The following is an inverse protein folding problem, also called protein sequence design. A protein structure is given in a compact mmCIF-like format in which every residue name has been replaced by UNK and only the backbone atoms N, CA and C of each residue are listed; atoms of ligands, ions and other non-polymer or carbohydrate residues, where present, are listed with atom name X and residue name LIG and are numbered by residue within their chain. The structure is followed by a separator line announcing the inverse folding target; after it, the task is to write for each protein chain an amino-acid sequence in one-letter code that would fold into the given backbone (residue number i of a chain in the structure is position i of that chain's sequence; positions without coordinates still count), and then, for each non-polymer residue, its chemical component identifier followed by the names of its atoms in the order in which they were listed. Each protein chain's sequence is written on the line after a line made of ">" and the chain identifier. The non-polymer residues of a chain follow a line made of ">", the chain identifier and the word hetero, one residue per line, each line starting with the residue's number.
data_IF_491852313394
#
_entry.id   IF_491852313394
#
_cell.length_a   1.000
_cell.length_b   1.000
_cell.length_c   1.000
_cell.angle_alpha   90.00
_cell.angle_beta   90.00
_cell.angle_gamma   90.00
#
_symmetry.space_group_name_H-M   'P 1'
#
loop_
_entity.id
_entity.type
_entity.pdbx_description
1 polymer ?
#
# COMPACT_ATOMS: atom_id res chain seq x y z
N UNK A 1 -6.01 17.37 3.97
CA UNK A 1 -5.62 15.56 3.36
C UNK A 1 -4.27 15.74 4.05
N UNK A 2 -3.53 14.73 4.31
CA UNK A 2 -2.78 13.72 4.77
C UNK A 2 -1.50 13.31 4.06
N UNK A 3 -0.24 13.55 4.31
CA UNK A 3 0.55 12.84 3.49
C UNK A 3 1.27 11.40 4.35
N UNK A 4 1.06 10.23 3.26
CA UNK A 4 0.94 9.00 4.01
C UNK A 4 2.27 8.40 3.40
N UNK A 5 3.00 8.58 4.49
CA UNK A 5 4.70 7.76 3.91
C UNK A 5 5.18 6.30 4.47
N UNK A 6 5.76 6.31 3.28
CA UNK A 6 7.07 4.76 4.21
C UNK A 6 7.50 4.69 4.59
N UNK A 7 7.50 3.38 5.59
CA UNK A 7 8.48 3.72 6.30
C UNK A 7 9.25 2.03 6.21
N UNK A 8 10.60 1.49 6.53
CA UNK A 8 11.12 0.48 6.99
C UNK A 8 11.70 0.42 8.14
N UNK A 9 12.44 1.22 8.57
CA UNK A 9 13.51 1.72 10.08
C UNK A 9 12.65 2.86 10.73
N UNK A 10 12.91 3.01 12.31
CA UNK A 10 12.85 4.11 12.61
C UNK A 10 13.41 5.35 12.57
N UNK A 11 14.91 5.01 11.91
CA UNK A 11 15.81 6.05 11.88
C UNK A 11 15.15 7.05 10.86
N UNK A 12 14.11 6.64 9.81
CA UNK A 12 13.12 7.39 8.90
C UNK A 12 12.53 8.41 9.16
N UNK A 13 11.71 8.28 10.68
CA UNK A 13 10.77 8.78 10.94
C UNK A 13 10.67 10.31 10.70
N UNK A 14 11.98 10.55 11.68
CA UNK A 14 12.06 12.14 11.77
C UNK A 14 12.48 12.89 10.85
N UNK A 15 12.86 12.32 9.83
CA UNK A 15 13.29 12.68 8.54
C UNK A 15 12.05 12.80 7.51
N UNK A 16 11.56 12.12 7.57
CA UNK A 16 10.03 11.86 6.84
C UNK A 16 9.08 12.84 7.64
N UNK A 17 8.90 13.21 9.13
CA UNK A 17 7.94 13.82 9.74
C UNK A 17 8.57 15.17 9.26
N UNK A 18 9.58 15.86 9.18
CA UNK A 18 10.16 17.28 8.90
C UNK A 18 9.69 17.55 7.46
N UNK A 19 9.59 16.32 6.49
CA UNK A 19 9.67 17.10 5.03
C UNK A 19 8.23 16.97 5.45
N UNK A 20 6.95 16.71 5.90
CA UNK A 20 5.81 16.97 5.87
C UNK A 20 4.72 15.54 5.95
N UNK A 21 5.52 14.83 6.21
CA UNK A 21 4.19 13.39 6.49
C UNK A 21 3.38 13.32 7.84
N UNK A 22 2.34 13.43 7.45
CA UNK A 22 1.13 13.29 8.97
C UNK A 22 0.90 11.89 8.97
N UNK A 23 1.14 11.19 8.07
CA UNK A 23 0.89 9.29 8.66
C UNK A 23 2.01 8.55 7.98
N UNK A 24 1.91 7.15 8.86
CA UNK A 24 3.29 6.19 8.32
C UNK A 24 2.57 4.82 8.09
N UNK A 25 3.18 4.62 7.14
CA UNK A 25 3.02 2.87 7.11
C UNK A 25 4.02 1.83 6.73
N UNK A 26 4.22 1.22 6.99
CA UNK A 26 4.76 -0.24 7.37
C UNK A 26 4.19 -2.16 7.16
N UNK A 27 5.22 -2.54 6.38
CA UNK A 27 5.18 -4.09 6.57
C UNK A 27 5.64 -4.35 7.30
N UNK A 28 5.36 -5.97 8.41
CA UNK A 28 5.47 -6.32 9.69
C UNK A 28 5.00 -7.84 8.82
N UNK A 29 5.82 -8.77 9.74
CA UNK A 29 5.11 -10.42 9.89
C UNK A 29 4.87 -10.23 11.27
N UNK A 30 4.17 -11.82 11.37
CA UNK A 30 4.07 -12.63 12.63
C UNK A 30 5.35 -12.71 13.27
N UNK A 31 6.10 -12.84 14.00
CA UNK A 31 7.47 -13.70 14.81
C UNK A 31 6.61 -14.95 14.50
N UNK A 32 7.76 -15.58 13.94
CA UNK A 32 7.98 -16.98 13.41
C UNK A 32 6.62 -17.59 12.40
N UNK A 33 6.89 -16.33 11.25
CA UNK A 33 5.25 -16.75 10.45
C UNK A 33 6.43 -17.67 9.16
N UNK A 34 7.92 -17.25 8.79
CA UNK A 34 8.66 -18.27 7.75
C UNK A 34 8.72 -19.78 8.53
N UNK A 35 8.68 -19.78 10.02
CA UNK A 35 8.55 -21.44 10.22
C UNK A 35 7.35 -21.97 9.90
N UNK A 36 5.89 -21.09 10.02
CA UNK A 36 4.88 -21.73 9.64
C UNK A 36 4.27 -21.50 8.46
N UNK A 37 4.84 -21.14 7.78
CA UNK A 37 4.38 -20.69 6.37
C UNK A 37 5.29 -20.50 5.10
N UNK A 38 6.32 -21.00 5.46
CA UNK A 38 7.53 -20.50 4.86
C UNK A 38 7.66 -19.24 4.05
N UNK A 39 7.91 -19.36 2.41
CA UNK A 39 8.09 -18.26 1.77
C UNK A 39 6.62 -17.20 1.57
N UNK A 40 5.37 -17.51 2.36
CA UNK A 40 4.25 -16.82 1.93
C UNK A 40 4.75 -15.49 2.58
N UNK A 41 3.90 -14.67 1.67
CA UNK A 41 3.79 -13.54 1.84
C UNK A 41 2.72 -12.63 2.85
N UNK A 42 3.39 -12.07 3.98
CA UNK A 42 2.77 -11.45 4.92
C UNK A 42 1.89 -9.76 3.80
N UNK A 43 2.57 -9.41 3.38
CA UNK A 43 2.43 -8.30 2.73
C UNK A 43 2.57 -8.25 1.22
N UNK A 44 2.24 -7.30 0.03
CA UNK A 44 2.45 -7.34 -1.34
C UNK A 44 4.12 -7.28 -1.65
N UNK A 45 5.03 -6.64 -0.55
CA UNK A 45 5.72 -6.65 -1.07
C UNK A 45 6.95 -8.10 -0.29
N UNK A 46 8.32 -7.74 -0.39
CA UNK A 46 9.47 -9.23 0.49
C UNK A 46 9.53 -8.14 1.64
N UNK A 47 9.13 -9.03 2.69
CA UNK A 47 9.61 -9.08 4.14
C UNK A 47 10.76 -8.25 4.46
N UNK A 48 11.89 -9.26 3.25
CA UNK A 48 13.36 -8.32 3.59
C UNK A 48 13.78 -7.39 3.09
N UNK A 49 12.56 -6.87 1.95
CA UNK A 49 13.28 -5.25 1.24
C UNK A 49 12.65 -4.01 1.61
N UNK A 50 11.76 -4.56 2.37
CA UNK A 50 10.12 -3.63 2.41
C UNK A 50 9.49 -3.84 3.85
N UNK A 51 9.91 -4.66 4.55
CA UNK A 51 9.59 -4.71 5.90
C UNK A 51 10.42 -4.30 7.15
N UNK A 52 9.52 -4.11 8.09
CA UNK A 52 10.20 -3.68 9.59
C UNK A 52 11.01 -5.10 10.37
N UNK A 53 11.65 -4.82 10.26
CA UNK A 53 12.90 -5.68 11.08
C UNK A 53 12.27 -7.28 12.07
N UNK A 54 11.40 -6.35 12.98
CA UNK A 54 11.27 -6.42 14.33
C UNK A 54 10.25 -5.78 14.92
N UNK A 55 9.34 -6.46 15.97
CA UNK A 55 8.36 -5.57 17.19
C UNK A 55 9.37 -4.42 17.55
N UNK A 56 10.81 -4.68 18.15
CA UNK A 56 10.99 -3.77 18.16
C UNK A 56 11.85 -2.85 17.87
N UNK A 57 11.71 -2.35 16.53
CA UNK A 57 11.71 -1.35 15.83
C UNK A 57 10.53 -0.92 15.40
N UNK A 58 9.31 -1.90 15.01
CA UNK A 58 8.36 -1.13 15.39
C UNK A 58 7.90 0.24 16.58
N UNK A 59 7.81 -0.57 17.76
CA UNK A 59 7.91 0.39 18.65
C UNK A 59 8.72 1.80 18.77
N UNK A 60 9.84 1.65 18.26
CA UNK A 60 10.72 2.99 17.88
C UNK A 60 10.13 3.66 16.64
N UNK A 61 9.60 3.05 16.00
CA UNK A 61 8.70 4.09 15.00
C UNK A 61 7.55 4.58 15.79
N UNK A 62 6.67 3.78 16.09
CA UNK A 62 5.84 4.43 16.71
C UNK A 62 6.03 5.11 17.94
N UNK A 63 7.23 5.09 18.51
CA UNK A 63 7.26 5.96 19.93
C UNK A 63 7.99 7.65 19.10
N UNK A 64 8.88 7.20 18.09
CA UNK A 64 9.46 8.71 17.71
C UNK A 64 8.23 9.30 16.48
N UNK A 65 6.87 8.48 16.24
CA UNK A 65 5.78 9.33 15.36
C UNK A 65 5.85 10.31 15.76
N UNK A 66 5.39 10.40 17.10
CA UNK A 66 5.21 11.71 17.82
C UNK A 66 3.60 12.09 17.86
N UNK A 67 2.62 11.09 17.85
CA UNK A 67 1.29 10.92 18.07
C UNK A 67 1.07 10.88 16.52
N UNK A 68 1.56 11.03 15.45
CA UNK A 68 1.26 11.09 14.35
C UNK A 68 0.78 9.41 14.02
N UNK A 69 -0.20 8.92 13.25
CA UNK A 69 -0.87 7.41 12.66
C UNK A 69 0.17 6.81 12.02
N UNK A 70 0.69 5.56 13.00
CA UNK A 70 1.06 4.19 12.00
C UNK A 70 0.66 3.26 11.82
N UNK A 71 0.08 2.77 10.82
CA UNK A 71 -0.36 1.78 9.99
C UNK A 71 0.63 0.59 9.37
N UNK A 72 -0.30 -0.75 9.74
CA UNK A 72 0.92 -2.13 9.57
C UNK A 72 -0.10 -2.79 8.45
N UNK A 73 0.71 -2.76 7.36
CA UNK A 73 0.54 -3.68 6.06
C UNK A 73 0.39 -4.93 6.20
N UNK A 74 -0.91 -6.13 6.48
CA UNK A 74 -1.06 -7.33 6.20
C UNK A 74 -1.96 -7.03 4.87
N UNK A 75 -1.04 -7.45 3.91
CA UNK A 75 -2.52 -6.87 2.47
C UNK A 75 -1.68 -7.82 1.05
N UNK A 76 -0.86 -9.21 1.48
CA UNK A 76 -0.95 -10.11 0.55
C UNK A 76 -2.23 -10.44 0.07
N UNK A 77 -2.30 -10.55 -1.14
CA UNK A 77 -3.49 -11.04 -1.79
C UNK A 77 -4.23 -12.46 -1.55
N UNK A 78 -3.25 -13.42 -0.74
CA UNK A 78 -4.27 -14.60 -0.12
C UNK A 78 -3.07 -15.25 0.92
N UNK A 79 -3.56 -15.61 1.36
CA UNK A 79 -3.31 -16.41 2.42
C UNK A 79 -3.08 -17.78 2.56
N UNK A 80 -1.95 -18.64 3.24
CA UNK A 80 -2.24 -20.33 3.14
C UNK A 80 -3.13 -20.41 4.16
N UNK A 81 -3.56 -21.68 4.31
CA UNK A 81 -4.63 -22.42 4.90
C UNK A 81 -4.26 -22.20 6.25
N UNK A 82 -5.18 -21.86 7.44
CA UNK A 82 -4.58 -21.83 8.86
C UNK A 82 -4.28 -20.05 9.03
N UNK A 83 -3.56 -19.31 8.33
CA UNK A 83 -2.66 -18.12 8.56
C UNK A 83 -3.93 -16.69 8.91
N UNK A 84 -5.15 -17.00 8.74
CA UNK A 84 -6.24 -16.23 8.90
C UNK A 84 -5.99 -15.75 10.51
N UNK A 85 -6.03 -16.75 11.02
CA UNK A 85 -6.37 -17.04 13.01
C UNK A 85 -5.20 -16.30 13.52
N UNK A 86 -4.19 -16.70 12.91
CA UNK A 86 -2.64 -15.89 13.93
C UNK A 86 -2.82 -14.61 13.23
N UNK A 87 -3.17 -13.96 11.85
CA UNK A 87 -2.76 -12.85 11.35
C UNK A 87 -4.21 -11.82 12.11
N UNK A 88 -5.19 -12.41 12.68
CA UNK A 88 -6.18 -11.61 13.51
C UNK A 88 -5.87 -11.85 15.19
N UNK A 89 -4.86 -12.80 15.49
CA UNK A 89 -4.16 -12.65 16.79
C UNK A 89 -3.68 -11.60 16.71
N UNK A 90 -2.50 -11.38 15.58
CA UNK A 90 -1.18 -10.90 15.33
C UNK A 90 -1.51 -8.71 15.27
N UNK A 91 -3.15 -8.83 14.23
CA UNK A 91 -3.49 -7.53 14.09
C UNK A 91 -3.60 -7.03 15.66
N UNK A 92 -4.49 -7.43 16.42
CA UNK A 92 -5.32 -7.24 17.59
C UNK A 92 -3.67 -7.16 18.18
N UNK A 93 -2.81 -8.05 18.72
CA UNK A 93 -1.55 -7.16 19.23
C UNK A 93 -1.18 -6.29 18.43
N UNK A 94 -1.01 -6.13 17.27
CA UNK A 94 -0.65 -4.60 17.12
C UNK A 94 -0.92 -3.62 17.47
N UNK A 95 -2.82 -3.58 17.35
CA UNK A 95 -3.58 -2.48 17.67
C UNK A 95 -3.63 -2.27 19.61
N UNK A 96 -3.73 -3.56 20.26
CA UNK A 96 -3.73 -2.73 21.28
C UNK A 96 -2.06 -2.74 22.03
N UNK A 97 -1.27 -3.53 21.75
CA UNK A 97 0.08 -3.67 22.24
C UNK A 97 1.11 -3.22 21.65
N UNK A 98 0.93 -2.62 20.50
CA UNK A 98 2.23 -2.02 19.26
C UNK A 98 2.30 -0.57 19.08
N UNK A 99 0.74 -0.03 19.04
CA UNK A 99 0.12 1.23 18.88
C UNK A 99 -0.01 1.64 17.67
N UNK A 100 -0.20 0.67 17.11
CA UNK A 100 -0.95 0.73 15.35
C UNK A 100 -2.15 1.10 15.48
N UNK A 101 -2.12 2.26 14.56
CA UNK A 101 -3.65 2.69 14.19
C UNK A 101 -4.80 2.10 13.62
N UNK A 102 -4.14 2.04 12.79
CA UNK A 102 -4.88 0.97 11.59
C UNK A 102 -4.08 -0.39 11.00
N UNK A 103 -4.72 -1.65 10.28
CA UNK A 103 -4.62 -2.33 9.57
C UNK A 103 -4.82 -2.44 8.39
N UNK A 104 -3.22 -2.11 7.26
CA UNK A 104 -3.78 -1.97 5.91
C UNK A 104 -4.10 -3.88 5.49
N UNK A 105 -5.15 -3.81 4.76
CA UNK A 105 -5.46 -5.35 4.59
C UNK A 105 -6.33 -5.92 3.25
N UNK A 106 -5.72 -6.43 2.38
CA UNK A 106 -6.38 -7.10 0.85
C UNK A 106 -7.24 -8.03 0.89
N UNK A 107 -6.77 -9.10 1.68
CA UNK A 107 -7.70 -10.50 1.50
C UNK A 107 -9.14 -10.23 2.60
N UNK A 108 -10.06 -10.79 1.37
CA UNK A 108 -11.30 -10.35 2.51
C UNK A 108 -11.33 -11.30 3.65
N UNK A 109 -11.39 -12.39 3.27
CA UNK A 109 -11.42 -13.92 4.21
C UNK A 109 -10.43 -13.01 6.12
N UNK A 110 -9.57 -12.08 5.59
CA UNK A 110 -8.99 -11.47 6.61
C UNK A 110 -9.68 -10.45 6.85
N UNK A 111 -9.96 -9.71 6.27
CA UNK A 111 -11.17 -8.60 6.23
C UNK A 111 -12.68 -9.19 7.34
N UNK A 112 -13.13 -9.89 6.82
CA UNK A 112 -14.26 -10.27 7.43
C UNK A 112 -13.70 -10.89 9.16
N UNK A 113 -12.73 -11.73 9.20
CA UNK A 113 -12.13 -12.13 10.27
C UNK A 113 -11.58 -11.04 11.42
N UNK A 114 -11.03 -10.02 10.92
CA UNK A 114 -10.97 -8.92 11.64
C UNK A 114 -12.38 -8.21 11.85
N UNK A 115 -13.26 -7.83 11.15
CA UNK A 115 -14.51 -7.54 11.96
C UNK A 115 -14.95 -8.57 12.66
N UNK A 116 -15.36 -9.73 12.62
CA UNK A 116 -15.67 -10.40 13.56
C UNK A 116 -14.97 -10.19 15.54
N UNK A 117 -13.78 -10.36 15.23
CA UNK A 117 -12.83 -9.80 16.22
C UNK A 117 -13.05 -8.39 16.81
N UNK A 118 -13.93 -7.77 16.14
CA UNK A 118 -14.20 -6.19 16.80
C UNK A 118 -13.20 -4.99 15.94
N UNK A 119 -12.49 -5.17 15.37
CA UNK A 119 -11.37 -4.76 14.23
C UNK A 119 -11.79 -3.68 13.29
N UNK A 120 -13.01 -4.15 12.74
CA UNK A 120 -13.91 -3.42 11.50
C UNK A 120 -12.94 -1.77 11.32
N UNK A 121 -12.99 -1.09 11.78
CA UNK A 121 -12.90 0.35 12.42
C UNK A 121 -11.30 0.47 12.20
N UNK A 122 -10.34 -0.99 12.38
CA UNK A 122 -8.89 -0.51 12.21
C UNK A 122 -8.73 -0.98 10.81
N UNK A 123 -9.31 -1.06 10.08
CA UNK A 123 -8.99 -1.60 8.95
C UNK A 123 -8.97 -0.83 7.70
N UNK A 124 -7.99 -0.28 6.92
CA UNK A 124 -7.71 0.08 5.86
C UNK A 124 -8.07 -0.86 4.52
N UNK A 125 -8.84 -0.71 3.91
CA UNK A 125 -9.12 -1.76 2.61
C UNK A 125 -8.04 -1.13 1.24
N UNK A 126 -6.76 -2.53 1.31
CA UNK A 126 -5.74 -2.08 0.21
C UNK A 126 -6.31 -2.14 -0.99
N UNK A 127 -5.48 -1.26 -1.74
CA UNK A 127 -6.01 -1.24 -3.22
C UNK A 127 -6.24 -2.46 -4.14
N UNK A 128 -5.17 -3.93 -3.81
CA UNK A 128 -5.40 -5.06 -4.00
C UNK A 128 -6.78 -5.68 -3.92
N UNK A 129 -7.51 -5.10 -2.78
CA UNK A 129 -9.10 -5.36 -3.29
C UNK A 129 -9.74 -5.03 -4.15
N UNK A 130 -9.27 -4.19 -4.64
CA UNK A 130 -9.93 -3.85 -5.93
C UNK A 130 -11.14 -2.92 -6.04
N UNK A 131 -11.67 -1.98 -5.27
CA UNK A 131 -12.77 -1.18 -4.92
C UNK A 131 -12.48 -0.47 -5.73
N UNK A 132 -13.32 -0.22 -6.65
CA UNK A 132 -13.18 0.63 -8.34
C UNK A 132 -14.81 1.19 -8.42
N UNK A 133 -16.03 0.82 -7.85
CA UNK A 133 -16.80 1.61 -7.92
C UNK A 133 -17.85 1.84 -6.67
N UNK A 134 -19.02 2.39 -6.88
CA UNK A 134 -20.19 3.02 -5.24
C UNK A 134 -20.17 1.61 -4.93
N UNK A 135 -20.61 0.51 -5.47
CA UNK A 135 -21.23 -0.73 -4.84
C UNK A 135 -20.28 -1.39 -4.17
N UNK A 136 -19.11 -1.62 -4.29
CA UNK A 136 -17.93 -2.01 -3.82
C UNK A 136 -17.30 -0.99 -2.28
N UNK A 137 -17.58 0.15 -2.99
CA UNK A 137 -17.44 1.28 -1.38
C UNK A 137 -18.48 0.89 -0.58
N UNK A 138 -19.93 0.75 -0.82
CA UNK A 138 -21.10 0.48 0.15
C UNK A 138 -20.77 -0.99 0.60
N UNK A 139 -19.99 -1.96 -0.12
CA UNK A 139 -19.83 -3.25 0.75
C UNK A 139 -18.84 -3.07 1.58
N UNK A 140 -18.01 -2.51 1.76
CA UNK A 140 -16.70 -2.34 2.54
C UNK A 140 -17.02 -1.55 3.81
N UNK A 141 -17.79 0.15 3.32
CA UNK A 141 -18.30 1.14 4.24
C UNK A 141 -19.37 -0.32 5.48
N UNK A 142 -20.20 -0.98 4.79
CA UNK A 142 -21.42 -1.68 5.67
C UNK A 142 -20.95 -3.08 6.48
N UNK A 143 -19.43 -3.34 6.29
CA UNK A 143 -18.47 -3.99 6.77
C UNK A 143 -17.83 -3.54 8.29
N UNK A 144 -17.97 -1.92 8.11
CA UNK A 144 -17.80 -1.06 9.02
C UNK A 144 -16.12 -0.86 8.74
N UNK A 145 -15.37 -0.73 8.17
CA UNK A 145 -14.08 -0.29 7.54
C UNK A 145 -13.84 1.13 7.42
N UNK A 146 -12.82 1.34 8.44
CA UNK A 146 -12.47 2.94 8.49
C UNK A 146 -11.81 3.53 7.52
N UNK A 147 -11.14 3.27 6.39
CA UNK A 147 -10.72 3.85 5.03
C UNK A 147 -10.79 2.74 3.80
N UNK A 148 -10.60 3.25 2.61
CA UNK A 148 -10.79 2.59 1.15
C UNK A 148 -9.51 3.44 0.41
N UNK A 149 -8.56 2.30 0.16
CA UNK A 149 -7.10 2.72 -0.52
C UNK A 149 -7.65 2.26 -1.98
N UNK A 150 -7.69 3.29 -2.93
CA UNK A 150 -8.45 3.03 -4.59
C UNK A 150 -7.27 2.90 -5.08
N UNK A 151 -7.15 1.84 -6.24
CA UNK A 151 -6.22 1.20 -7.25
C UNK A 151 -6.00 2.68 -7.45
N UNK A 152 -4.68 2.26 -8.20
CA UNK A 152 -3.45 3.61 -8.60
C UNK A 152 -4.07 4.35 -10.13
N UNK A 153 -5.05 3.33 -10.92
CA UNK A 153 -5.19 3.17 -12.57
C UNK A 153 -6.69 4.27 -12.31
N UNK A 154 -7.76 4.35 -11.71
CA UNK A 154 -8.85 4.91 -11.23
C UNK A 154 -8.66 6.56 -11.35
N UNK A 155 -9.80 7.18 -12.42
CA UNK A 155 -9.88 8.24 -13.05
C UNK A 155 -9.99 9.29 -11.85
N UNK A 156 -10.03 10.75 -11.80
CA UNK A 156 -10.96 11.55 -11.21
C UNK A 156 -12.52 11.53 -11.28
N UNK A 157 -12.31 11.27 -12.38
CA UNK A 157 -14.13 11.30 -12.59
C UNK A 157 -14.71 9.89 -11.74
N UNK A 158 -14.00 9.58 -12.00
CA UNK A 158 -14.32 7.67 -11.14
C UNK A 158 -14.00 7.57 -9.55
N UNK A 159 -13.42 8.51 -9.16
CA UNK A 159 -12.94 8.89 -7.79
C UNK A 159 -14.44 9.71 -7.20
N UNK A 160 -14.17 10.30 -7.90
CA UNK A 160 -15.60 11.14 -7.52
C UNK A 160 -16.95 10.46 -7.49
N UNK A 161 -17.57 9.45 -8.55
CA UNK A 161 -18.32 8.46 -8.43
C UNK A 161 -18.62 7.57 -7.26
N UNK A 162 -17.09 7.03 -6.90
CA UNK A 162 -16.86 5.83 -5.88
C UNK A 162 -16.95 6.65 -4.62
N UNK A 163 -16.50 7.96 -4.15
CA UNK A 163 -16.59 8.79 -3.07
C UNK A 163 -17.37 8.87 -2.59
N UNK A 164 -18.29 8.31 -1.54
CA UNK A 164 -19.67 8.28 -0.74
C UNK A 164 -19.40 8.48 0.61
N UNK A 165 -20.20 9.15 1.24
CA UNK A 165 -19.89 9.57 2.79
C UNK A 165 -19.76 8.30 3.52
N UNK A 166 -19.08 8.11 5.02
CA UNK A 166 -18.47 7.09 5.42
C UNK A 166 -17.49 6.32 5.25
N UNK A 167 -16.90 6.57 4.53
CA UNK A 167 -15.30 5.97 4.64
C UNK A 167 -14.34 7.01 4.50
N UNK A 168 -13.59 7.08 4.64
CA UNK A 168 -12.18 8.17 4.41
C UNK A 168 -11.43 7.19 3.04
N UNK A 169 -11.03 8.32 2.46
CA UNK A 169 -10.67 7.68 0.87
C UNK A 169 -9.24 7.79 1.18
N UNK A 170 -8.29 7.33 0.40
CA UNK A 170 -6.44 7.43 0.00
C UNK A 170 -6.49 6.78 -1.28
N UNK A 171 -5.71 7.70 -1.84
CA UNK A 171 -5.14 7.70 -3.03
C UNK A 171 -4.03 7.85 -3.35
N UNK A 172 -3.06 7.05 -4.33
CA UNK A 172 -1.31 7.51 -4.74
C UNK A 172 -1.70 8.34 -5.14
N UNK A 173 -0.19 9.41 -5.00
CA UNK A 173 0.42 10.39 -5.34
C UNK A 173 1.40 10.28 -6.28
N UNK A 174 2.61 9.25 -5.50
CA UNK A 174 3.98 9.39 -6.04
C UNK A 174 4.38 7.95 -5.88
N UNK A 175 5.19 7.72 -6.99
CA UNK A 175 6.42 6.58 -7.42
C UNK A 175 5.30 5.42 -7.43
N UNK A 176 4.45 5.44 -8.01
CA UNK A 176 3.71 4.42 -8.05
C UNK A 176 3.47 3.86 -9.94
N UNK A 177 4.39 3.40 -10.34
CA UNK A 177 4.51 3.43 -11.82
C UNK A 177 3.67 2.47 -12.71
N UNK A 178 3.23 0.93 -11.77
CA UNK A 178 2.63 0.13 -11.86
C UNK A 178 1.31 -0.19 -12.95
N UNK A 179 0.72 0.06 -14.44
CA UNK A 179 -0.02 -0.17 -14.98
C UNK A 179 -1.12 -1.20 -15.07
N UNK A 180 -0.54 -2.39 -14.22
CA UNK A 180 -1.74 -3.38 -13.86
C UNK A 180 -2.44 -3.29 -13.07
N UNK A 181 -3.63 -3.81 -13.03
CA UNK A 181 -4.76 -3.84 -11.79
C UNK A 181 -3.62 -4.76 -10.73
N UNK A 182 -3.82 -3.94 -9.71
CA UNK A 182 -3.48 -4.68 -8.63
C UNK A 182 -3.65 -5.85 -7.94
N UNK A 183 -5.18 -5.48 -7.70
CA UNK A 183 -6.00 -6.85 -7.22
C UNK A 183 -5.89 -8.33 -8.09
N UNK A 184 -6.05 -7.99 -9.50
CA UNK A 184 -5.67 -9.14 -10.19
C UNK A 184 -4.17 -9.62 -10.46
N UNK A 185 -3.09 -9.40 -10.43
CA UNK A 185 -1.85 -8.93 -10.36
C UNK A 185 -1.31 -10.34 -9.92
N UNK A 186 -0.95 -11.74 -10.83
CA UNK A 186 -0.83 -12.93 -10.59
C UNK A 186 1.24 -12.58 -9.86
N UNK A 187 1.82 -11.77 -10.49
CA UNK A 187 3.22 -11.58 -10.38
C UNK A 187 3.39 -11.62 -8.59
N UNK A 188 4.17 -11.91 -7.95
CA UNK A 188 5.14 -12.05 -7.11
C UNK A 188 6.10 -10.67 -6.81
N UNK A 189 5.90 -9.70 -6.01
CA UNK A 189 6.60 -9.06 -5.88
C UNK A 189 7.77 -9.27 -5.10
N UNK A 190 7.74 -10.38 -4.12
CA UNK A 190 9.15 -11.00 -2.85
C UNK A 190 10.09 -11.11 -3.78
N UNK A 191 9.84 -11.94 -5.25
CA UNK A 191 11.11 -11.91 -5.54
C UNK A 191 11.84 -11.63 -6.92
N UNK A 192 11.48 -10.41 -7.09
CA UNK A 192 11.59 -9.12 -8.74
C UNK A 192 9.96 -9.52 -9.26
N UNK A 193 9.65 -8.57 -9.36
CA UNK A 193 8.19 -8.72 -10.88
C UNK A 193 8.74 -8.89 -12.01
N UNK A 194 8.40 -10.21 -12.25
CA UNK A 194 8.78 -10.51 -13.50
C UNK A 194 8.42 -9.68 -15.16
N UNK A 195 7.42 -8.85 -14.57
CA UNK A 195 7.17 -7.66 -15.50
C UNK A 195 8.07 -6.86 -16.12
N UNK A 196 9.12 -6.61 -15.32
CA UNK A 196 9.63 -5.35 -15.12
C UNK A 196 11.53 -6.33 -15.42
N UNK A 197 11.62 -7.52 -15.72
CA UNK A 197 12.66 -8.32 -16.26
C UNK A 197 12.24 -8.34 -17.65
N UNK A 198 13.58 -7.55 -18.42
CA UNK A 198 13.80 -7.67 -19.72
C UNK A 198 14.19 -9.13 -20.59
N UNK A 199 14.78 -9.81 -19.96
CA UNK A 199 14.67 -10.99 -20.42
C UNK A 199 13.36 -12.00 -21.01
N UNK A 200 12.44 -11.75 -19.90
CA UNK A 200 10.95 -11.59 -19.93
C UNK A 200 10.41 -10.83 -21.24
N UNK A 201 10.28 -9.63 -21.40
CA UNK A 201 10.08 -8.83 -22.42
C UNK A 201 10.49 -9.51 -23.72
N UNK A 202 12.09 -9.95 -23.67
CA UNK A 202 12.61 -10.85 -25.18
C UNK A 202 11.59 -12.08 -25.45
N UNK A 203 11.08 -12.27 -24.62
CA UNK A 203 10.63 -13.64 -24.96
C UNK A 203 9.43 -14.11 -25.97
N UNK A 204 10.01 -14.72 -27.04
CA UNK A 204 8.98 -14.72 -27.96
C UNK A 204 7.79 -14.84 -28.23
N UNK A 205 7.17 -15.16 -27.57
CA UNK A 205 6.03 -15.83 -26.88
C UNK A 205 5.24 -15.19 -25.99
N UNK A 206 5.76 -13.87 -26.06
CA UNK A 206 5.06 -12.91 -24.80
C UNK A 206 4.72 -11.94 -24.76
N UNK A 207 4.34 -11.74 -26.44
CA UNK A 207 4.26 -10.58 -27.02
C UNK A 207 2.96 -10.21 -27.56
N UNK A 208 1.72 -10.17 -26.34
CA UNK A 208 0.51 -9.67 -27.13
C UNK A 208 0.11 -8.38 -27.18
N UNK A 209 -0.56 -7.66 -28.18
CA UNK A 209 -0.29 -6.32 -28.11
C UNK A 209 -0.79 -5.64 -26.74
N UNK A 210 -1.33 -6.12 -25.65
CA UNK A 210 -1.81 -5.38 -24.84
C UNK A 210 -0.43 -5.06 -23.72
N UNK A 211 0.37 -6.56 -23.95
CA UNK A 211 2.08 -6.18 -23.12
C UNK A 211 3.01 -5.07 -23.56
N UNK A 212 2.97 -5.39 -25.66
CA UNK A 212 3.65 -4.34 -26.09
C UNK A 212 3.10 -3.08 -25.93
N UNK A 213 2.10 -2.55 -26.09
CA UNK A 213 1.33 -1.42 -25.68
C UNK A 213 1.62 -0.98 -24.32
N UNK A 214 1.72 -1.76 -22.76
CA UNK A 214 2.09 -1.64 -21.55
C UNK A 214 3.96 -1.01 -21.66
N UNK A 215 4.61 -1.49 -22.56
CA UNK A 215 5.87 -1.77 -21.98
C UNK A 215 6.27 -0.02 -22.86
N UNK A 216 5.61 -0.02 -23.88
CA UNK A 216 5.47 1.03 -24.71
C UNK A 216 5.14 2.41 -24.04
N UNK A 217 4.12 2.56 -22.87
CA UNK A 217 3.53 3.14 -21.80
C UNK A 217 4.22 3.33 -20.56
N UNK A 218 4.75 2.54 -20.24
CA UNK A 218 6.15 2.73 -19.71
C UNK A 218 7.31 3.42 -19.98
N UNK A 219 7.59 3.14 -21.30
CA UNK A 219 8.59 4.05 -22.17
C UNK A 219 8.42 5.32 -22.82
N UNK A 220 7.32 5.66 -22.46
CA UNK A 220 6.67 6.94 -22.81
C UNK A 220 5.77 7.94 -22.17
N UNK A 221 5.18 7.40 -20.62
CA UNK A 221 4.37 8.08 -19.82
C UNK A 221 5.66 8.54 -18.80
N UNK A 222 6.01 9.44 -18.39
CA UNK A 222 6.31 9.84 -16.92
C UNK A 222 8.04 10.62 -17.12
N UNK A 223 8.51 10.71 -16.58
CA UNK A 223 9.45 11.23 -16.11
C UNK A 223 10.79 9.71 -15.90
N UNK A 224 11.80 9.65 -16.37
CA UNK A 224 12.29 7.92 -16.32
C UNK A 224 13.72 8.43 -15.26
N UNK A 225 13.90 6.99 -14.93
CA UNK A 225 15.67 7.50 -14.00
C UNK A 225 16.51 7.53 -15.31
N UNK A 226 17.89 8.08 -14.63
CA UNK A 226 19.07 8.16 -15.07
C UNK A 226 19.21 5.88 -15.79
N UNK A 227 18.93 5.44 -15.06
CA UNK A 227 18.62 3.94 -16.06
C UNK A 227 17.01 3.32 -16.58
N UNK A 228 16.53 4.99 -17.21
CA UNK A 228 15.38 5.00 -18.13
C UNK A 228 14.20 3.93 -17.44
N UNK A 229 14.14 3.33 -15.97
CA UNK A 229 12.92 3.01 -15.43
C UNK A 229 11.78 4.19 -15.01
N UNK A 230 10.50 4.08 -15.34
CA UNK A 230 9.58 5.16 -15.18
C UNK A 230 9.31 5.59 -13.68
N UNK A 231 9.50 6.99 -13.20
CA UNK A 231 9.09 6.33 -11.84
C UNK A 231 7.98 7.14 -11.59
N UNK A 232 6.84 6.59 -12.18
CA UNK A 232 5.96 6.31 -11.70
C UNK A 232 4.68 7.47 -11.80
N UNK A 233 3.53 7.31 -12.13
CA UNK A 233 2.53 8.44 -12.49
C UNK A 233 2.55 9.84 -11.47
N UNK A 234 2.68 10.83 -11.77
CA UNK A 234 2.34 12.20 -10.82
C UNK A 234 1.33 12.26 -10.84
N UNK A 235 0.73 11.82 -9.35
CA UNK A 235 -0.76 12.63 -9.15
C UNK A 235 -1.09 14.44 -8.52
N UNK A 236 0.08 15.34 -8.50
CA UNK A 236 0.17 16.07 -7.99
C UNK A 236 -0.61 17.78 -8.80
N UNK A 237 -0.93 17.38 -9.97
CA UNK A 237 -1.69 18.37 -10.47
C UNK A 237 -3.03 17.88 -10.18
N UNK A 238 -3.29 16.84 -9.45
CA UNK A 238 -5.02 16.88 -9.24
C UNK A 238 -4.47 17.35 -7.88
N UNK A 239 -4.12 17.78 -7.00
CA UNK A 239 -4.27 17.95 -5.56
C UNK A 239 -5.66 18.83 -5.04
N UNK A 240 -5.63 19.99 -5.68
CA UNK A 240 -6.63 20.64 -5.85
C UNK A 240 -8.20 20.02 -5.91
N UNK A 241 -8.39 19.10 -6.23
CA UNK A 241 -9.15 18.28 -6.84
C UNK A 241 -9.64 17.23 -5.89
N UNK A 242 -9.07 16.61 -5.49
CA UNK A 242 -8.85 15.46 -4.54
C UNK A 242 -8.81 15.91 -3.33
N UNK A 243 -8.46 17.26 -3.17
CA UNK A 243 -8.51 17.82 -1.41
C UNK A 243 -10.11 18.41 -1.41
N UNK A 244 -10.51 18.83 -2.75
CA UNK A 244 -12.13 19.43 -2.89
C UNK A 244 -12.81 18.05 -2.70
N UNK A 245 -13.11 16.80 -2.98
CA UNK A 245 -13.68 15.12 -3.10
C UNK A 245 -13.51 15.07 -1.15
N UNK A 246 -12.91 15.78 -1.07
CA UNK A 246 -12.88 15.03 0.70
C UNK A 246 -11.63 13.77 0.64
N UNK A 247 -10.65 13.74 -0.47
CA UNK A 247 -9.82 12.75 0.19
C UNK A 247 -8.93 13.10 1.35
N UNK A 248 -9.02 11.94 2.20
CA UNK A 248 -8.11 12.14 3.55
C UNK A 248 -6.63 11.85 3.33
N UNK A 249 -6.20 11.22 2.48
CA UNK A 249 -4.63 10.86 2.33
C UNK A 249 -4.45 10.86 0.90
N UNK A 250 -2.69 11.03 1.14
CA UNK A 250 -2.25 11.10 0.18
C UNK A 250 -1.03 9.79 -0.13
N UNK A 251 -1.08 8.94 -0.56
CA UNK A 251 0.18 7.60 -0.29
C UNK A 251 1.34 7.88 -1.44
N UNK A 252 2.28 7.68 -0.61
CA UNK A 252 3.37 7.98 -0.94
C UNK A 252 4.28 6.59 -1.09
N UNK A 253 4.74 5.61 -2.25
CA UNK A 253 4.88 4.30 -2.30
C UNK A 253 6.71 4.54 -2.48
N UNK A 254 7.33 3.14 -2.25
CA UNK A 254 8.48 2.53 -1.95
C UNK A 254 9.13 2.13 -0.82
N UNK A 255 8.34 1.53 0.06
CA UNK A 255 9.19 0.94 1.48
C UNK A 255 10.71 0.75 1.25
N UNK A 256 10.67 0.32 -0.05
CA UNK A 256 12.13 0.13 -0.21
C UNK A 256 12.89 0.84 -0.77
N UNK A 257 12.60 1.94 -1.33
CA UNK A 257 13.42 3.02 -1.65
C UNK A 257 14.20 3.76 -0.97
N UNK A 258 15.23 4.29 -0.90
CA UNK A 258 16.48 5.04 -0.33
C UNK A 258 15.83 6.36 0.49
N UNK A 259 15.93 6.61 1.55
CA UNK A 259 15.52 7.86 2.27
C UNK A 259 15.45 8.82 1.79
N UNK A 260 16.12 8.93 0.64
CA UNK A 260 16.68 11.08 0.38
C UNK A 260 15.29 10.82 -0.71
N UNK A 261 15.33 9.57 -1.13
CA UNK A 261 13.93 9.33 -2.40
C UNK A 261 12.50 9.63 -1.73
N UNK A 262 12.58 9.00 -0.40
CA UNK A 262 11.13 9.16 0.21
C UNK A 262 10.77 10.02 0.56
N UNK A 263 11.88 11.00 1.11
CA UNK A 263 11.89 12.52 1.64
C UNK A 263 11.84 13.77 0.44
N UNK A 264 11.92 13.27 -0.70
CA UNK A 264 11.96 14.04 -1.53
C UNK A 264 10.53 14.03 -1.96
N UNK A 265 10.09 12.95 -1.94
CA UNK A 265 8.51 12.97 -2.83
C UNK A 265 7.43 13.03 -1.94
N UNK A 266 8.06 13.10 -0.88
CA UNK A 266 6.74 13.46 0.67
C UNK A 266 7.13 15.13 0.79
N UNK A 267 7.93 15.80 0.35
CA UNK A 267 8.15 17.64 0.27
C UNK A 267 6.98 17.84 -1.38
N UNK A 268 7.64 16.75 -2.17
CA UNK A 268 6.95 17.58 -2.94
C UNK A 268 5.67 17.31 -2.95
N UNK A 269 4.76 16.30 -2.43
CA UNK A 269 3.34 16.30 -2.02
C UNK A 269 2.83 17.20 -0.90
N UNK A 270 3.73 17.75 0.47
CA UNK A 270 3.68 18.54 1.20
C UNK A 270 3.24 20.13 0.60
#
# INVERSE_FOLDING_TARGET
>A
MKILAPLRHSDEVDALAAAGAGEFYCGIAPPGWEQAFGSAAVHRRSARSAGVPDLADLRRIVARAGGRPVFAALNAPSYPAGAIARLVEFGRALVADEGIAALIVAELELVLALREAGLASRVHVSSLATCRNPGAAAFFRDLGVARVILPRHVTLAEIEATAIPGLEWEVFALNDGCTFEEGTCSTTHAFRPYCLDDRVAEAPNRVDERYAFWRWTLDNCGSQTSRGYTLGPCGLCALPRLAALGVASLKVVGREAPLTRKVASVRLAA
#
